data_IF_398382289491
#
_entry.id   IF_398382289491
#
_cell.length_a   1.000
_cell.length_b   1.000
_cell.length_c   1.000
_cell.angle_alpha   90.00
_cell.angle_beta   90.00
_cell.angle_gamma   90.00
#
_symmetry.space_group_name_H-M   'P 1'
#
loop_
_entity.id
_entity.type
_entity.pdbx_description
1 polymer ?
#
# COMPACT_ATOMS: atom_id res chain seq x y z
N UNK A 1 2.02 -30.27 88.42
CA UNK A 1 0.84 -30.95 88.42
C UNK A 1 0.26 -30.97 87.34
N UNK A 2 -0.01 -32.82 87.17
CA UNK A 2 -0.73 -32.91 86.35
C UNK A 2 -2.09 -32.50 85.67
N UNK A 3 -2.53 -32.07 84.34
CA UNK A 3 -3.63 -32.83 83.83
C UNK A 3 -3.86 -33.35 82.66
N UNK A 4 -4.18 -34.68 81.87
CA UNK A 4 -4.47 -34.47 80.94
C UNK A 4 -5.69 -33.82 80.07
N UNK A 5 -5.36 -33.50 78.88
CA UNK A 5 -6.66 -33.95 77.95
C UNK A 5 -6.34 -34.19 76.70
N UNK A 6 -7.19 -35.14 76.36
CA UNK A 6 -7.02 -36.31 75.38
C UNK A 6 -7.10 -35.66 73.47
N UNK A 7 -6.30 -35.89 72.97
CA UNK A 7 -6.03 -35.55 71.52
C UNK A 7 -7.38 -36.58 71.15
N UNK A 8 -8.30 -35.93 70.68
CA UNK A 8 -9.45 -36.89 69.66
C UNK A 8 -9.30 -36.04 68.43
N UNK A 9 -8.30 -37.17 67.68
CA UNK A 9 -8.58 -37.06 65.86
C UNK A 9 -10.17 -37.70 65.50
N UNK A 10 -10.29 -36.29 65.02
CA UNK A 10 -11.80 -36.93 64.18
C UNK A 10 -11.36 -37.21 63.00
N UNK A 11 -10.91 -38.33 62.20
CA UNK A 11 -10.81 -38.43 61.26
C UNK A 11 -12.56 -38.13 60.41
N UNK A 12 -12.34 -37.49 59.84
CA UNK A 12 -13.57 -37.52 59.03
C UNK A 12 -13.03 -37.90 57.73
N UNK A 13 -13.59 -38.93 57.62
CA UNK A 13 -13.54 -40.17 56.68
C UNK A 13 -14.37 -38.91 55.28
N UNK A 14 -13.21 -38.73 54.58
CA UNK A 14 -14.30 -37.87 53.28
C UNK A 14 -14.27 -39.09 52.05
N UNK A 15 -15.71 -39.75 52.42
CA UNK A 15 -16.27 -40.52 51.20
C UNK A 15 -16.11 -40.08 49.79
N UNK A 16 -15.07 -40.20 49.43
CA UNK A 16 -15.16 -39.90 47.46
C UNK A 16 -16.08 -40.63 47.11
N UNK A 17 -17.49 -40.08 47.19
CA UNK A 17 -17.96 -40.52 45.74
C UNK A 17 -17.55 -40.61 44.60
N UNK A 18 -16.61 -41.57 43.89
CA UNK A 18 -16.32 -41.25 43.23
C UNK A 18 -17.62 -41.91 42.15
N UNK A 19 -18.39 -40.28 41.26
CA UNK A 19 -18.76 -40.52 40.26
C UNK A 19 -18.03 -40.95 38.71
N UNK A 20 -17.77 -42.29 38.79
CA UNK A 20 -16.97 -43.03 37.65
C UNK A 20 -17.91 -42.60 36.67
N UNK A 21 -18.04 -42.07 35.79
CA UNK A 21 -18.47 -42.41 33.93
C UNK A 21 -18.58 -44.15 34.08
N UNK A 22 -19.77 -44.92 34.46
CA UNK A 22 -19.50 -46.09 33.55
C UNK A 22 -19.61 -46.01 31.86
N UNK A 23 -18.86 -46.66 31.40
CA UNK A 23 -18.53 -46.50 29.97
C UNK A 23 -20.22 -47.15 29.52
N UNK A 24 -20.83 -46.90 28.53
CA UNK A 24 -21.74 -47.01 28.20
C UNK A 24 -21.56 -48.61 27.39
N UNK A 25 -22.90 -49.42 27.60
CA UNK A 25 -22.41 -50.36 26.58
C UNK A 25 -22.52 -50.40 25.25
N UNK A 26 -21.78 -51.18 24.32
CA UNK A 26 -21.78 -51.10 23.17
C UNK A 26 -22.53 -50.49 22.23
N UNK A 27 -22.90 -49.79 21.57
CA UNK A 27 -24.12 -48.53 21.12
C UNK A 27 -23.90 -49.14 19.91
N UNK A 28 -24.38 -50.13 19.36
CA UNK A 28 -24.98 -50.75 17.77
C UNK A 28 -26.09 -49.38 17.65
N UNK A 29 -25.64 -47.92 17.60
CA UNK A 29 -26.44 -46.88 17.52
C UNK A 29 -26.57 -46.65 15.74
N UNK A 30 -27.26 -46.86 14.92
CA UNK A 30 -27.11 -46.42 13.68
C UNK A 30 -27.67 -45.54 13.51
N UNK A 31 -26.29 -44.17 12.73
CA UNK A 31 -26.79 -42.70 12.71
C UNK A 31 -27.67 -43.10 11.70
N UNK A 32 -28.26 -41.84 11.62
CA UNK A 32 -29.38 -41.27 10.49
C UNK A 32 -28.39 -40.65 9.79
N UNK A 33 -29.13 -40.68 8.23
CA UNK A 33 -28.16 -39.81 7.18
C UNK A 33 -28.74 -38.43 7.38
N UNK A 34 -29.58 -37.54 8.48
CA UNK A 34 -29.65 -36.47 8.06
C UNK A 34 -28.67 -35.55 8.62
N UNK A 35 -28.56 -34.56 7.86
CA UNK A 35 -27.28 -33.25 7.94
C UNK A 35 -28.00 -32.19 8.19
N UNK A 36 -27.12 -32.52 10.02
CA UNK A 36 -27.20 -31.61 10.83
C UNK A 36 -26.62 -31.15 11.61
N UNK A 37 -25.46 -30.62 10.82
CA UNK A 37 -23.53 -30.75 11.40
C UNK A 37 -23.61 -30.12 12.44
N UNK A 38 -22.57 -30.49 13.28
CA UNK A 38 -22.17 -29.92 14.49
C UNK A 38 -20.77 -30.12 14.30
N UNK A 39 -20.19 -28.79 15.29
CA UNK A 39 -18.37 -28.60 15.27
C UNK A 39 -18.06 -29.14 16.20
N UNK A 40 -16.85 -30.70 16.49
CA UNK A 40 -16.38 -31.28 17.36
C UNK A 40 -15.58 -30.16 18.41
N UNK A 41 -14.87 -30.59 19.84
CA UNK A 41 -13.66 -29.75 19.97
C UNK A 41 -12.82 -30.47 19.24
N UNK A 42 -12.58 -31.72 18.98
CA UNK A 42 -11.10 -31.47 18.00
C UNK A 42 -11.28 -30.55 16.73
N UNK A 43 -11.71 -29.83 16.38
CA UNK A 43 -12.00 -28.83 15.24
C UNK A 43 -12.88 -29.94 13.99
N UNK A 44 -13.43 -30.52 14.16
CA UNK A 44 -13.99 -31.31 12.73
C UNK A 44 -15.36 -31.05 12.57
N UNK A 45 -16.05 -30.95 11.48
CA UNK A 45 -17.12 -30.81 11.15
C UNK A 45 -17.69 -32.29 11.32
N UNK A 46 -18.67 -32.83 12.16
CA UNK A 46 -19.41 -33.73 11.53
C UNK A 46 -21.20 -33.79 11.03
N UNK A 47 -21.63 -34.84 10.30
CA UNK A 47 -22.80 -34.55 9.73
C UNK A 47 -23.77 -34.18 10.45
N UNK A 48 -23.66 -34.70 11.49
CA UNK A 48 -24.83 -34.95 12.81
C UNK A 48 -24.38 -35.25 14.25
N UNK A 49 -24.89 -34.72 15.30
CA UNK A 49 -24.52 -35.24 16.32
C UNK A 49 -24.52 -36.62 16.66
N UNK A 50 -25.04 -37.74 16.30
CA UNK A 50 -24.45 -39.11 16.35
C UNK A 50 -23.19 -38.98 15.78
N UNK A 51 -23.38 -38.63 14.42
CA UNK A 51 -21.72 -39.25 14.12
C UNK A 51 -20.47 -38.77 15.09
N UNK A 52 -20.62 -37.71 15.47
CA UNK A 52 -19.45 -36.86 16.08
C UNK A 52 -19.28 -38.25 17.75
N UNK A 53 -20.85 -38.56 18.49
CA UNK A 53 -20.88 -39.52 19.13
C UNK A 53 -20.59 -40.57 18.70
N UNK A 54 -20.46 -41.59 17.72
CA UNK A 54 -19.62 -42.34 17.43
C UNK A 54 -17.99 -42.31 17.31
N UNK A 55 -17.58 -41.17 17.17
CA UNK A 55 -15.92 -40.61 16.91
C UNK A 55 -15.74 -40.39 17.94
N UNK A 56 -16.62 -40.70 19.30
CA UNK A 56 -16.18 -40.04 20.73
C UNK A 56 -15.78 -38.33 21.13
N UNK A 57 -16.46 -37.38 20.05
CA UNK A 57 -15.90 -36.13 20.08
C UNK A 57 -17.14 -35.54 20.80
N UNK A 58 -16.71 -34.64 21.49
CA UNK A 58 -17.41 -33.87 22.21
C UNK A 58 -18.21 -32.59 21.01
N UNK A 59 -19.23 -32.27 21.02
CA UNK A 59 -19.80 -30.86 20.59
C UNK A 59 -19.25 -29.49 21.27
N UNK A 60 -18.39 -28.97 20.38
CA UNK A 60 -18.13 -27.74 21.17
C UNK A 60 -19.55 -26.52 20.63
N UNK A 61 -20.25 -26.55 19.59
CA UNK A 61 -21.13 -25.91 18.94
C UNK A 61 -21.72 -26.17 17.71
N UNK A 62 -23.10 -25.98 17.81
CA UNK A 62 -24.47 -26.54 16.60
C UNK A 62 -23.25 -25.83 14.68
N UNK A 63 -24.14 -26.67 13.95
CA UNK A 63 -23.06 -25.78 12.49
C UNK A 63 -21.83 -26.70 12.14
N UNK A 64 -21.31 -26.09 10.89
CA UNK A 64 -20.07 -26.67 10.75
C UNK A 64 -18.87 -25.87 11.22
N UNK A 65 -17.39 -26.55 11.58
CA UNK A 65 -16.68 -25.81 12.33
C UNK A 65 -15.78 -24.53 11.36
N UNK A 66 -15.75 -23.54 11.64
CA UNK A 66 -15.18 -22.97 10.82
C UNK A 66 -13.52 -22.65 10.90
N UNK A 67 -13.02 -22.43 9.84
CA UNK A 67 -11.49 -22.14 10.19
C UNK A 67 -11.52 -21.20 11.18
N UNK A 68 -10.05 -21.45 12.13
CA UNK A 68 -9.74 -20.61 12.87
C UNK A 68 -9.37 -19.33 12.50
N UNK A 69 -9.48 -18.07 12.21
CA UNK A 69 -8.52 -16.85 11.82
C UNK A 69 -7.15 -17.40 12.09
N UNK A 70 -6.21 -17.44 11.20
CA UNK A 70 -5.07 -16.93 11.33
C UNK A 70 -4.50 -15.62 11.12
N UNK A 71 -4.09 -15.22 12.49
CA UNK A 71 -3.63 -13.71 12.70
C UNK A 71 -2.44 -13.64 12.17
N UNK A 72 -2.50 -12.18 11.90
CA UNK A 72 -0.43 -11.55 10.87
C UNK A 72 -0.53 -9.70 11.56
N UNK A 73 0.53 -9.49 11.18
CA UNK A 73 0.77 -8.11 11.91
C UNK A 73 1.58 -7.90 13.35
N UNK A 74 1.46 -7.01 13.77
CA UNK A 74 2.29 -6.82 15.42
C UNK A 74 3.30 -6.69 15.42
N UNK A 75 3.47 -7.97 16.59
CA UNK A 75 4.69 -8.89 17.49
C UNK A 75 4.49 -10.47 15.91
N UNK A 76 3.70 -10.65 15.57
CA UNK A 76 4.06 -11.75 14.95
C UNK A 76 4.74 -11.49 13.61
N UNK A 77 4.32 -10.19 13.25
CA UNK A 77 4.76 -9.88 11.67
C UNK A 77 4.01 -10.60 10.41
N UNK A 78 4.63 -10.75 9.68
CA UNK A 78 3.80 -11.38 8.03
C UNK A 78 3.91 -12.88 8.35
N UNK A 79 2.94 -13.30 9.11
CA UNK A 79 2.39 -14.63 8.90
C UNK A 79 1.91 -15.30 8.00
N UNK A 80 1.26 -14.82 6.90
CA UNK A 80 0.41 -15.29 5.98
C UNK A 80 1.08 -16.26 4.79
N UNK A 81 0.61 -16.84 4.15
CA UNK A 81 0.71 -17.62 3.26
C UNK A 81 1.30 -16.54 1.94
N UNK A 82 1.89 -17.23 0.94
CA UNK A 82 2.05 -16.25 -0.54
C UNK A 82 1.05 -16.07 -1.07
N UNK A 83 -0.17 -16.85 -1.22
CA UNK A 83 -1.80 -16.48 -1.85
C UNK A 83 -2.62 -15.87 -0.59
N UNK A 84 -2.11 -15.17 0.63
CA UNK A 84 -2.93 -14.50 1.06
C UNK A 84 -1.94 -13.14 1.77
N UNK A 85 -3.06 -12.19 2.05
CA UNK A 85 -2.61 -10.87 2.51
C UNK A 85 -3.47 -10.74 4.02
N UNK A 86 -2.20 -9.52 5.13
CA UNK A 86 -2.93 -9.37 6.07
C UNK A 86 -3.65 -8.23 5.95
N UNK A 87 -5.16 -8.78 5.95
CA UNK A 87 -6.51 -7.93 6.16
C UNK A 87 -6.13 -7.42 7.72
N UNK A 88 -6.00 -6.06 7.54
CA UNK A 88 -6.14 -5.02 8.77
C UNK A 88 -7.20 -4.33 8.77
N UNK A 89 -8.27 -4.57 10.41
CA UNK A 89 -9.29 -4.16 10.96
C UNK A 89 -8.85 -2.38 10.41
N UNK A 90 -10.05 -1.57 9.82
CA UNK A 90 -9.51 -0.01 10.13
C UNK A 90 -9.36 0.38 11.09
N UNK A 91 -9.55 0.29 12.72
CA UNK A 91 -8.99 0.28 13.51
C UNK A 91 -7.03 0.16 13.81
N UNK A 92 -7.16 -1.33 13.09
CA UNK A 92 -5.77 -1.49 13.35
C UNK A 92 -4.77 -0.64 12.59
N UNK A 93 -5.21 0.22 11.79
CA UNK A 93 -4.34 1.35 10.91
C UNK A 93 -3.22 0.92 10.29
N UNK A 94 -3.12 -0.28 9.18
CA UNK A 94 -2.55 -1.04 8.82
C UNK A 94 -1.12 -1.70 9.61
N UNK A 95 -1.62 -1.65 10.51
CA UNK A 95 -0.33 -2.39 11.74
C UNK A 95 -0.01 -1.61 12.90
N UNK A 96 -0.48 -0.21 12.71
CA UNK A 96 -0.15 1.10 13.30
C UNK A 96 0.34 0.30 14.98
N UNK A 97 0.76 0.87 15.99
CA UNK A 97 1.13 0.02 16.78
C UNK A 97 1.00 -1.41 17.77
N UNK A 98 1.44 -1.95 16.78
CA UNK A 98 1.27 -3.81 17.27
C UNK A 98 -0.42 -3.84 16.93
N UNK A 99 -0.92 -3.21 15.55
CA UNK A 99 -2.31 -3.52 14.98
C UNK A 99 -1.99 -5.01 14.61
N UNK A 100 -3.14 -5.89 14.38
CA UNK A 100 -3.14 -7.04 14.46
C UNK A 100 -3.93 -7.68 12.97
N UNK A 101 -4.25 -7.71 12.18
CA UNK A 101 -5.13 -8.68 11.14
C UNK A 101 -5.17 -9.67 11.04
N UNK A 102 -5.86 -10.43 10.58
CA UNK A 102 -6.55 -11.76 9.66
C UNK A 102 -5.84 -12.07 8.54
N UNK A 103 -5.29 -13.44 7.82
CA UNK A 103 -4.71 -13.51 6.90
C UNK A 103 -6.00 -14.06 5.89
N UNK A 104 -6.04 -13.15 4.81
CA UNK A 104 -7.28 -13.30 4.12
C UNK A 104 -6.73 -13.90 2.63
N UNK A 105 -7.65 -14.89 1.89
CA UNK A 105 -7.14 -15.28 0.51
C UNK A 105 -7.02 -14.56 -0.91
N UNK A 106 -5.72 -14.12 -1.28
CA UNK A 106 -5.82 -13.13 -2.37
C UNK A 106 -7.08 -13.24 -3.57
N UNK A 107 -7.44 -12.54 -3.84
CA UNK A 107 -8.33 -13.03 -4.83
C UNK A 107 -7.32 -12.71 -6.25
N UNK A 108 -7.79 -14.10 -7.28
CA UNK A 108 -7.56 -14.56 -8.37
C UNK A 108 -7.98 -13.32 -9.46
N UNK A 109 -9.11 -13.07 -9.51
CA UNK A 109 -9.62 -12.08 -10.62
C UNK A 109 -10.67 -10.61 -9.78
N UNK A 110 -10.32 -10.10 -10.52
CA UNK A 110 -10.69 -8.41 -10.09
C UNK A 110 -11.62 -8.18 -10.95
N UNK A 111 -12.74 -7.55 -11.26
CA UNK A 111 -13.76 -6.85 -12.11
C UNK A 111 -12.99 -5.28 -12.15
N UNK A 112 -12.89 -4.59 -13.31
CA UNK A 112 -11.89 -3.44 -13.83
C UNK A 112 -12.97 -2.44 -13.33
N UNK A 113 -14.18 -2.19 -12.27
CA UNK A 113 -14.40 -1.40 -11.80
C UNK A 113 -13.16 0.21 -11.07
N UNK A 114 -13.06 0.93 -11.62
CA UNK A 114 -12.66 1.98 -11.24
C UNK A 114 -13.44 2.85 -9.85
N UNK A 115 -12.49 2.21 -8.40
CA UNK A 115 -13.39 2.41 -7.34
C UNK A 115 -12.50 2.97 -6.40
N UNK A 116 -10.90 3.83 -6.22
CA UNK A 116 -9.85 4.21 -6.01
C UNK A 116 -9.58 3.91 -4.31
N UNK A 117 -8.90 2.99 -4.10
CA UNK A 117 -8.34 2.63 -2.85
C UNK A 117 -7.12 3.43 -2.16
N UNK A 118 -6.48 3.43 -1.30
CA UNK A 118 -4.75 3.89 -0.80
C UNK A 118 -4.81 2.64 -0.03
N UNK A 119 -3.59 1.71 -0.76
CA UNK A 119 -3.25 0.62 -0.20
C UNK A 119 -1.99 0.81 1.49
N UNK A 120 -2.11 0.26 2.01
CA UNK A 120 -1.44 0.31 3.24
C UNK A 120 0.51 0.44 2.86
N UNK A 121 0.57 -0.31 1.57
CA UNK A 121 1.74 0.13 1.03
C UNK A 121 1.70 1.46 0.58
N UNK A 122 0.77 3.04 0.82
CA UNK A 122 0.92 4.02 0.00
C UNK A 122 0.76 4.25 -1.05
N UNK A 123 0.22 3.08 -1.67
CA UNK A 123 0.20 3.50 -3.54
C UNK A 123 -1.57 3.38 -3.44
N UNK A 124 -2.35 3.98 -4.82
CA UNK A 124 -3.78 4.06 -4.75
C UNK A 124 -3.66 2.41 -5.84
N UNK A 125 -4.52 1.95 -5.87
CA UNK A 125 -5.01 0.98 -6.10
C UNK A 125 -6.21 1.34 -7.48
N UNK A 126 -6.33 0.86 -8.47
CA UNK A 126 -8.13 1.27 -8.95
C UNK A 126 -9.17 0.78 -8.19
N UNK A 127 -8.47 -0.48 -7.15
CA UNK A 127 -10.18 -1.09 -6.52
C UNK A 127 -9.82 -1.71 -5.38
N UNK A 128 -10.16 -2.13 -4.32
CA UNK A 128 -10.10 -2.85 -3.28
C UNK A 128 -9.47 -4.49 -3.42
N UNK A 129 -10.45 -4.98 -4.78
CA UNK A 129 -9.83 -6.16 -5.06
C UNK A 129 -8.35 -6.33 -5.80
N UNK A 130 -8.30 -4.66 -6.61
CA UNK A 130 -7.08 -5.15 -7.11
C UNK A 130 -5.78 -4.82 -6.24
N UNK A 131 -6.44 -3.89 -4.74
CA UNK A 131 -5.05 -4.07 -3.87
C UNK A 131 -4.94 -5.16 -3.28
N UNK A 132 -5.83 -6.13 -2.37
CA UNK A 132 -5.98 -7.26 -1.81
C UNK A 132 -5.07 -8.26 -3.11
N UNK A 133 -5.50 -8.31 -4.42
CA UNK A 133 -4.71 -9.35 -4.95
C UNK A 133 -3.46 -9.14 -5.13
N UNK A 134 -2.66 -7.84 -5.20
CA UNK A 134 -1.60 -7.43 -5.02
C UNK A 134 -0.50 -7.68 -3.31
N UNK A 135 -1.48 -8.24 -2.68
CA UNK A 135 -1.27 -8.67 -1.10
C UNK A 135 -0.94 -7.67 -0.25
N UNK A 136 -1.77 -7.02 -0.46
CA UNK A 136 -2.29 -5.10 0.02
C UNK A 136 -3.42 -5.41 0.76
N UNK A 137 -3.47 -4.70 1.94
CA UNK A 137 -4.48 -4.38 2.62
C UNK A 137 -4.81 -2.85 2.39
N UNK A 138 -6.24 -2.73 2.53
CA UNK A 138 -6.64 -1.12 2.19
C UNK A 138 -6.34 -0.79 3.55
N UNK A 139 -6.21 0.98 3.05
CA UNK A 139 -6.06 1.59 4.56
C UNK A 139 -7.16 2.91 4.55
N UNK A 140 -7.50 3.69 3.22
CA UNK A 140 -8.59 4.20 3.31
C UNK A 140 -9.45 4.19 1.89
N UNK A 141 -10.65 4.28 1.91
CA UNK A 141 -11.42 4.43 0.54
C UNK A 141 -10.63 5.85 0.16
N UNK A 142 -10.46 5.70 -1.05
CA UNK A 142 -10.51 6.64 -2.30
C UNK A 142 -8.50 7.11 -2.65
N UNK A 143 -7.88 7.61 -3.51
CA UNK A 143 -6.45 7.43 -3.58
C UNK A 143 -5.82 7.94 -2.47
N UNK A 144 -4.33 7.59 -2.40
CA UNK A 144 -4.00 7.85 -1.01
C UNK A 144 -3.65 9.22 -0.86
N UNK A 145 -3.39 9.91 0.19
CA UNK A 145 -3.13 11.44 0.42
C UNK A 145 -1.55 11.62 -0.55
N UNK A 146 -1.87 12.40 -1.51
CA UNK A 146 -0.58 13.15 -2.21
C UNK A 146 -0.40 14.33 -1.38
N UNK A 147 0.78 14.38 -0.40
CA UNK A 147 1.12 15.71 -0.42
C UNK A 147 1.85 16.62 -1.56
N UNK A 148 1.73 16.49 -2.63
CA UNK A 148 2.01 17.30 -3.88
C UNK A 148 2.94 16.80 -4.76
N UNK A 149 3.52 17.20 -5.83
CA UNK A 149 4.38 16.66 -6.63
C UNK A 149 5.90 15.80 -5.68
N UNK A 150 6.25 15.06 -5.43
CA UNK A 150 7.28 14.05 -4.73
C UNK A 150 8.81 14.83 -5.37
N UNK A 151 9.50 14.94 -4.93
CA UNK A 151 11.04 14.84 -5.38
C UNK A 151 11.47 13.55 -5.17
N UNK A 152 12.17 13.53 -6.82
CA UNK A 152 12.85 12.19 -6.82
C UNK A 152 13.66 11.83 -7.63
N UNK A 153 14.54 10.92 -8.35
CA UNK A 153 15.98 11.19 -9.27
C UNK A 153 14.96 10.26 -10.32
N UNK A 154 14.80 10.79 -11.78
CA UNK A 154 14.85 10.43 -13.00
C UNK A 154 15.49 9.48 -13.40
N UNK A 155 15.15 8.16 -14.05
CA UNK A 155 15.84 7.11 -15.20
C UNK A 155 16.55 8.59 -16.57
N UNK A 156 17.25 7.74 -17.15
CA UNK A 156 18.06 8.75 -18.77
C UNK A 156 16.45 8.33 -19.42
N UNK A 157 15.60 7.21 -19.47
CA UNK A 157 15.37 7.29 -20.43
C UNK A 157 13.46 7.81 -20.30
N UNK A 158 13.63 8.19 -18.95
CA UNK A 158 12.43 8.44 -18.39
C UNK A 158 12.07 10.38 -18.82
N UNK A 159 13.56 11.12 -19.36
CA UNK A 159 13.94 12.52 -19.02
C UNK A 159 14.04 12.47 -20.81
N UNK A 160 14.54 11.38 -21.22
CA UNK A 160 14.83 11.40 -23.08
C UNK A 160 13.32 11.80 -23.92
N UNK A 161 13.82 13.21 -24.49
CA UNK A 161 12.57 13.72 -24.82
C UNK A 161 12.26 15.03 -25.00
N UNK A 162 11.03 15.61 -25.81
CA UNK A 162 10.58 17.01 -25.40
C UNK A 162 9.30 16.96 -24.63
N UNK A 163 9.71 18.56 -23.86
CA UNK A 163 9.25 18.72 -22.76
C UNK A 163 8.79 20.32 -22.74
N UNK A 164 7.87 20.55 -22.50
CA UNK A 164 7.44 21.87 -22.76
C UNK A 164 6.64 22.56 -21.40
N UNK A 165 7.00 23.83 -21.13
CA UNK A 165 6.14 24.91 -20.56
C UNK A 165 6.00 26.09 -21.23
N UNK A 166 4.66 25.70 -21.25
CA UNK A 166 3.62 27.44 -22.01
C UNK A 166 3.16 28.35 -21.06
N UNK A 167 2.93 29.38 -20.93
CA UNK A 167 2.45 30.82 -20.64
C UNK A 167 1.70 31.72 -22.08
N UNK A 168 0.56 32.42 -21.22
CA UNK A 168 -0.32 32.92 -22.02
C UNK A 168 0.58 33.54 -23.46
N UNK A 169 1.43 33.95 -23.30
CA UNK A 169 1.83 34.70 -24.23
C UNK A 169 4.03 34.16 -24.60
N UNK A 170 4.19 32.91 -24.11
CA UNK A 170 5.40 32.31 -24.06
C UNK A 170 5.66 30.36 -24.03
N UNK A 171 6.07 30.43 -24.83
CA UNK A 171 6.33 28.67 -24.99
C UNK A 171 7.91 28.12 -25.20
N UNK A 172 8.17 27.85 -24.17
CA UNK A 172 9.73 27.05 -24.12
C UNK A 172 9.81 25.67 -24.19
N UNK A 173 10.63 24.81 -24.89
CA UNK A 173 10.78 23.77 -24.71
C UNK A 173 12.35 22.95 -25.00
N UNK A 174 12.22 21.81 -23.75
CA UNK A 174 13.37 21.41 -23.37
C UNK A 174 13.67 20.47 -24.45
N UNK A 175 14.58 19.98 -24.90
CA UNK A 175 15.08 18.60 -26.06
C UNK A 175 15.85 17.51 -24.74
N UNK A 176 16.05 16.57 -24.50
CA UNK A 176 16.97 15.68 -23.95
C UNK A 176 17.17 14.37 -24.99
N UNK A 177 18.57 13.95 -25.21
CA UNK A 177 18.88 13.23 -26.15
C UNK A 177 19.87 12.43 -25.18
N UNK A 178 19.45 11.15 -25.75
CA UNK A 178 20.28 10.38 -24.99
C UNK A 178 21.90 9.93 -25.09
N UNK A 179 22.64 10.44 -25.74
CA UNK A 179 23.88 10.76 -25.44
C UNK A 179 24.33 11.99 -24.62
N UNK A 180 23.36 12.37 -23.80
CA UNK A 180 23.60 13.57 -22.51
C UNK A 180 24.07 14.49 -22.91
N UNK A 181 23.34 15.01 -24.48
CA UNK A 181 23.03 16.46 -24.76
C UNK A 181 21.69 17.00 -24.84
N UNK A 182 21.45 18.25 -24.29
CA UNK A 182 20.16 18.83 -24.64
C UNK A 182 20.13 20.14 -25.40
N UNK A 183 18.45 20.89 -25.46
CA UNK A 183 18.33 22.06 -26.60
C UNK A 183 17.33 22.99 -25.62
N UNK A 184 17.70 23.82 -25.70
CA UNK A 184 16.74 25.15 -25.12
C UNK A 184 15.84 25.79 -26.33
N UNK A 185 14.82 25.66 -26.66
CA UNK A 185 14.45 26.77 -27.59
C UNK A 185 12.92 27.64 -27.04
N UNK A 186 13.48 29.10 -26.75
CA UNK A 186 12.11 29.71 -26.41
C UNK A 186 11.86 30.14 -28.00
N UNK A 187 10.36 29.95 -27.86
CA UNK A 187 9.53 30.10 -28.98
C UNK A 187 8.88 31.27 -28.69
N UNK A 188 9.21 32.59 -28.87
CA UNK A 188 8.20 33.73 -28.71
C UNK A 188 7.10 34.08 -30.00
N UNK A 189 6.07 34.20 -29.77
CA UNK A 189 5.13 34.75 -31.11
C UNK A 189 3.81 35.59 -30.29
N UNK A 190 2.89 36.25 -30.35
CA UNK A 190 3.68 37.11 -31.38
C UNK A 190 3.51 38.61 -29.93
N UNK A 191 3.68 39.52 -30.47
CA UNK A 191 3.66 41.09 -29.84
C UNK A 191 2.40 41.50 -30.02
N UNK A 192 1.99 42.50 -28.56
CA UNK A 192 1.21 43.05 -28.67
C UNK A 192 1.12 44.18 -29.67
N UNK A 193 -0.26 44.35 -30.02
CA UNK A 193 -0.20 45.91 -31.31
C UNK A 193 0.72 46.92 -30.77
N UNK A 194 1.00 47.22 -29.38
CA UNK A 194 1.16 48.42 -29.12
C UNK A 194 2.95 48.36 -28.47
N UNK A 195 3.40 47.22 -28.57
CA UNK A 195 4.74 46.70 -27.89
C UNK A 195 5.73 46.47 -28.98
N UNK A 196 6.79 47.74 -28.33
CA UNK A 196 7.86 47.12 -29.11
C UNK A 196 9.06 46.55 -28.64
N UNK A 197 8.68 45.02 -29.53
CA UNK A 197 9.37 43.85 -29.74
C UNK A 197 11.09 44.39 -29.85
N UNK A 198 11.89 43.85 -28.91
CA UNK A 198 13.15 44.12 -29.77
C UNK A 198 13.79 42.96 -30.49
N UNK A 199 13.15 41.40 -30.17
CA UNK A 199 13.58 40.27 -30.75
C UNK A 199 11.86 39.64 -31.06
N UNK A 200 12.25 39.39 -32.25
CA UNK A 200 11.11 38.29 -32.74
C UNK A 200 11.79 37.15 -33.24
N UNK A 201 11.77 36.19 -32.53
CA UNK A 201 12.89 35.00 -32.92
C UNK A 201 13.25 33.87 -32.00
N UNK A 202 12.82 32.51 -32.64
CA UNK A 202 13.16 31.43 -31.85
C UNK A 202 14.42 31.12 -30.91
N UNK A 203 15.01 31.25 -30.13
CA UNK A 203 16.36 31.47 -29.18
C UNK A 203 16.38 30.16 -28.92
N UNK A 204 17.64 29.58 -29.61
CA UNK A 204 17.90 27.96 -29.34
C UNK A 204 19.32 28.44 -28.25
N UNK A 205 19.46 27.51 -27.27
CA UNK A 205 20.37 27.44 -26.58
C UNK A 205 21.12 26.08 -26.43
N UNK A 206 21.97 25.39 -26.91
CA UNK A 206 22.78 24.17 -27.19
C UNK A 206 23.61 23.74 -25.65
N UNK A 207 23.50 22.34 -24.90
CA UNK A 207 24.26 21.95 -24.26
C UNK A 207 24.62 20.43 -23.51
N UNK A 208 24.75 20.25 -22.65
CA UNK A 208 25.23 19.19 -22.35
C UNK A 208 23.79 19.43 -20.82
N UNK A 209 23.36 18.02 -20.14
CA UNK A 209 23.07 17.62 -19.06
C UNK A 209 23.66 17.18 -17.77
N UNK A 210 23.31 16.73 -16.64
CA UNK A 210 23.87 15.74 -15.82
C UNK A 210 22.68 15.39 -14.69
N UNK A 211 22.13 14.62 -14.66
CA UNK A 211 21.17 13.32 -13.85
C UNK A 211 21.64 13.33 -12.41
N UNK A 212 21.32 14.72 -11.58
CA UNK A 212 21.66 14.50 -10.14
C UNK A 212 20.67 14.11 -9.36
N UNK A 213 20.81 13.58 -8.13
CA UNK A 213 19.79 13.20 -6.79
C UNK A 213 18.52 14.35 -6.47
N UNK A 214 17.16 14.36 -7.12
CA UNK A 214 16.10 15.00 -7.61
C UNK A 214 16.09 16.51 -8.20
N UNK A 215 17.23 16.27 -9.28
CA UNK A 215 17.34 17.41 -10.10
C UNK A 215 18.20 17.78 -11.53
N UNK A 216 17.88 17.99 -12.16
CA UNK A 216 19.00 17.92 -13.43
C UNK A 216 19.98 19.30 -13.48
N UNK A 217 21.04 18.88 -13.65
CA UNK A 217 21.80 19.95 -13.93
C UNK A 217 21.82 20.28 -15.60
N UNK A 218 21.90 21.31 -16.02
CA UNK A 218 22.02 21.78 -17.00
C UNK A 218 23.61 22.47 -17.75
N UNK A 219 24.08 22.28 -18.65
CA UNK A 219 25.37 22.50 -18.65
C UNK A 219 25.35 23.62 -20.20
N UNK A 220 25.21 24.87 -20.27
CA UNK A 220 25.03 25.78 -21.66
C UNK A 220 26.20 25.28 -22.50
N UNK A 221 26.37 25.29 -23.52
CA UNK A 221 27.99 25.40 -24.57
C UNK A 221 28.60 26.74 -24.39
N UNK A 222 27.35 27.98 -24.43
CA UNK A 222 27.50 29.30 -24.16
C UNK A 222 27.13 29.64 -23.68
N UNK A 223 27.66 30.66 -22.45
CA UNK A 223 27.04 31.29 -21.11
C UNK A 223 27.05 32.82 -21.57
N UNK A 224 26.24 32.74 -22.41
CA UNK A 224 25.75 33.92 -23.03
C UNK A 224 24.85 34.52 -22.38
N UNK A 225 24.94 35.38 -21.48
CA UNK A 225 24.62 36.42 -20.94
C UNK A 225 24.16 37.28 -22.64
N UNK A 226 23.11 37.12 -22.71
CA UNK A 226 22.46 37.43 -24.08
C UNK A 226 21.79 39.03 -23.55
N UNK A 227 22.33 39.81 -24.37
CA UNK A 227 22.35 41.54 -24.32
C UNK A 227 20.98 41.66 -23.55
N UNK A 228 21.21 41.88 -22.28
CA UNK A 228 19.91 42.09 -21.36
C UNK A 228 19.82 41.39 -19.94
N UNK A 229 20.91 40.39 -19.76
CA UNK A 229 20.96 40.14 -18.12
C UNK A 229 20.10 38.91 -17.95
N UNK A 230 19.69 38.03 -18.69
CA UNK A 230 18.98 37.04 -18.54
C UNK A 230 19.91 35.06 -17.72
N UNK A 231 20.04 35.13 -16.88
CA UNK A 231 20.39 33.79 -16.79
C UNK A 231 20.03 32.61 -17.10
N UNK A 232 20.02 31.78 -17.71
CA UNK A 232 19.68 30.51 -18.10
C UNK A 232 20.02 29.53 -16.71
N UNK A 233 18.76 28.77 -16.58
CA UNK A 233 18.70 27.22 -15.46
C UNK A 233 19.20 26.63 -15.48
N UNK A 234 20.30 26.93 -14.47
CA UNK A 234 21.50 25.49 -14.09
C UNK A 234 20.94 24.39 -13.73
N UNK A 235 20.06 24.27 -13.02
CA UNK A 235 19.21 23.37 -12.14
C UNK A 235 17.46 23.32 -12.67
N UNK A 236 17.28 21.98 -12.71
CA UNK A 236 15.88 21.90 -12.71
C UNK A 236 15.63 20.62 -11.39
N UNK A 237 14.39 20.92 -10.93
CA UNK A 237 13.98 20.07 -9.85
C UNK A 237 12.78 19.32 -10.61
N UNK A 238 13.49 18.31 -10.12
CA UNK A 238 12.45 17.05 -10.79
C UNK A 238 11.23 16.63 -9.85
N UNK A 239 10.08 16.22 -10.26
CA UNK A 239 9.18 16.25 -9.42
C UNK A 239 7.99 14.85 -10.11
N UNK A 240 7.69 14.13 -9.56
CA UNK A 240 6.74 13.03 -10.01
C UNK A 240 5.13 13.28 -9.04
N UNK A 241 4.40 13.64 -10.05
CA UNK A 241 2.63 13.43 -9.50
C UNK A 241 2.12 12.13 -9.42
N UNK A 242 1.35 11.83 -8.47
CA UNK A 242 0.42 11.38 -8.26
C UNK A 242 0.01 10.37 -9.16
N UNK A 243 -0.23 10.53 -10.16
CA UNK A 243 -0.74 9.54 -11.88
C UNK A 243 0.87 9.19 -12.06
N UNK A 244 1.95 9.28 -11.51
CA UNK A 244 3.17 9.08 -11.94
C UNK A 244 3.78 10.04 -13.63
N UNK A 245 2.82 11.56 -13.64
CA UNK A 245 3.90 12.17 -14.39
C UNK A 245 4.81 13.00 -13.85
N UNK A 246 5.69 12.57 -14.66
CA UNK A 246 7.17 13.35 -14.94
C UNK A 246 7.07 14.72 -14.63
N UNK A 247 7.42 16.22 -13.80
CA UNK A 247 7.79 17.30 -14.12
C UNK A 247 8.97 17.76 -13.87
N UNK A 248 9.09 18.92 -14.88
CA UNK A 248 10.62 19.55 -14.67
C UNK A 248 10.56 20.74 -14.22
N UNK A 249 11.19 21.41 -12.95
CA UNK A 249 10.24 22.67 -12.54
C UNK A 249 11.79 23.42 -12.15
N UNK A 250 11.37 24.83 -12.96
CA UNK A 250 12.92 25.27 -12.96
C UNK A 250 11.82 26.67 -11.93
N UNK A 251 13.04 27.49 -11.08
CA UNK A 251 12.70 28.60 -10.32
C UNK A 251 13.55 29.35 -11.07
N UNK A 252 12.43 30.42 -11.32
CA UNK A 252 13.35 31.69 -11.64
C UNK A 252 13.59 33.04 -10.86
N UNK A 253 14.52 33.80 -10.96
CA UNK A 253 15.34 34.52 -10.18
C UNK A 253 14.24 35.34 -9.00
N UNK A 254 13.06 35.34 -9.43
CA UNK A 254 11.56 36.35 -7.97
C UNK A 254 11.14 35.80 -7.73
N UNK A 255 11.78 33.64 -7.86
CA UNK A 255 11.33 33.05 -7.21
C UNK A 255 9.68 31.94 -7.54
N UNK A 256 9.35 32.63 -8.70
CA UNK A 256 8.41 32.00 -9.24
C UNK A 256 8.57 30.51 -9.67
N UNK A 257 7.82 29.69 -10.47
CA UNK A 257 8.54 28.46 -10.79
C UNK A 257 7.91 28.22 -11.97
N UNK A 258 8.42 27.24 -12.91
CA UNK A 258 7.95 26.93 -14.41
C UNK A 258 8.03 25.59 -14.27
N UNK A 259 6.94 24.34 -14.68
CA UNK A 259 6.55 23.59 -15.10
C UNK A 259 6.48 22.71 -16.11
N UNK A 260 8.24 22.47 -16.53
CA UNK A 260 8.06 22.06 -18.09
C UNK A 260 7.26 20.11 -17.76
N UNK A 261 6.36 19.82 -19.00
CA UNK A 261 5.53 18.39 -19.08
C UNK A 261 6.17 17.98 -20.28
N UNK A 262 5.92 16.49 -20.10
CA UNK A 262 6.48 16.00 -21.64
C UNK A 262 5.47 16.76 -22.22
N UNK A 263 5.73 16.48 -23.54
CA UNK A 263 4.74 16.65 -24.91
C UNK A 263 4.15 15.52 -26.04
#
# INVERSE_FOLDING_TARGET
MARHLLVTLIFVALSAVALGCEPPEPDETVCTTEYKPVCGVDGKTYSNACVAGKANVAIDHDGECKPQPKYCGGWLGNTCAKDEFCAYPPEAICGWADGSGVCEKKPEACILIYKPVCGCDGKTYGNSCSANSAGVSVYKDGPCPCDGPQAYTPGLEELVGEWTAKGPQWEVQLTFNKDFTMQKRDLVAPCPPEAVCFWSGIVTNEGAFQINPNDVELKFSTDNDFNGGVTLPKHLAVSRTCDGAVELIETLPDGNTVTYRPY
#
